data_IF_208080733708
#
_entry.id   IF_208080733708
#
_cell.length_a   1.000
_cell.length_b   1.000
_cell.length_c   1.000
_cell.angle_alpha   90.00
_cell.angle_beta   90.00
_cell.angle_gamma   90.00
#
_symmetry.space_group_name_H-M   'P 1'
#
loop_
_entity.id
_entity.type
_entity.pdbx_description
1 polymer ?
#
# COMPACT_ATOMS: atom_id res chain seq x y z
N UNK A 1 23.18 -17.41 21.68
CA UNK A 1 23.31 -15.48 21.66
C UNK A 1 22.36 -15.24 20.91
N UNK A 2 20.95 -14.96 21.26
CA UNK A 2 19.86 -14.71 20.54
C UNK A 2 20.22 -13.09 20.54
N UNK A 3 20.11 -12.67 18.90
CA UNK A 3 20.01 -11.34 18.63
C UNK A 3 18.53 -10.93 18.28
N UNK A 4 17.22 -10.77 19.21
CA UNK A 4 16.15 -10.42 18.30
C UNK A 4 16.08 -8.98 17.88
N UNK A 5 16.43 -8.65 16.44
CA UNK A 5 16.23 -7.42 16.18
C UNK A 5 14.64 -7.07 16.07
N UNK A 6 13.88 -6.36 17.18
CA UNK A 6 12.98 -5.73 17.25
C UNK A 6 13.43 -4.52 16.51
N UNK A 7 12.95 -4.42 15.61
CA UNK A 7 13.03 -3.09 14.64
C UNK A 7 11.22 -2.81 14.65
N UNK A 8 11.35 -1.26 15.33
CA UNK A 8 10.25 -0.64 14.85
C UNK A 8 8.86 -0.74 14.37
N UNK A 9 8.17 -1.75 15.13
CA UNK A 9 6.61 -1.78 15.13
C UNK A 9 5.63 -0.88 15.53
N UNK A 10 5.94 0.70 15.33
CA UNK A 10 5.03 1.24 15.85
C UNK A 10 3.70 1.90 14.39
N UNK A 11 4.16 1.53 13.18
CA UNK A 11 3.41 2.04 11.86
C UNK A 11 3.30 0.55 10.70
N UNK A 12 4.30 -0.38 11.00
CA UNK A 12 4.30 -1.80 10.07
C UNK A 12 3.04 -2.28 9.76
N UNK A 13 2.43 -2.26 11.13
CA UNK A 13 1.01 -3.08 11.42
C UNK A 13 -0.07 -2.53 10.81
N UNK A 14 -0.33 -0.99 10.50
CA UNK A 14 -1.58 -0.55 9.48
C UNK A 14 -1.15 -0.45 8.09
N UNK A 15 -0.07 -0.63 7.74
CA UNK A 15 0.16 -0.67 6.23
C UNK A 15 -0.03 -2.20 5.58
N UNK A 16 -0.54 -3.36 6.31
CA UNK A 16 -0.66 -4.06 6.35
C UNK A 16 -2.59 -4.10 5.26
N UNK A 17 -2.82 -3.14 5.97
CA UNK A 17 -4.46 -3.03 5.53
C UNK A 17 -4.37 -2.27 3.88
N UNK A 18 -3.16 -1.28 3.75
CA UNK A 18 -3.13 -0.54 2.44
C UNK A 18 -2.46 -1.84 1.43
N UNK A 19 -1.51 -2.75 2.35
CA UNK A 19 -1.58 -3.44 0.92
C UNK A 19 -2.44 -4.35 0.67
N UNK A 20 -3.43 -4.99 1.60
CA UNK A 20 -4.31 -6.04 1.09
C UNK A 20 -5.48 -4.48 0.37
N UNK A 21 -5.54 -3.06 0.46
CA UNK A 21 -6.26 -2.46 0.07
C UNK A 21 -6.04 -2.62 -1.78
N UNK A 22 -4.55 -2.47 -1.70
CA UNK A 22 -3.96 -2.12 -3.46
C UNK A 22 -4.60 -3.83 -3.60
N UNK A 23 -4.43 -4.85 -3.11
CA UNK A 23 -4.85 -6.04 -3.78
C UNK A 23 -6.32 -6.06 -4.34
N UNK A 24 -6.82 -5.88 -3.17
CA UNK A 24 -8.60 -5.11 -3.62
C UNK A 24 -9.06 -4.90 -4.62
N UNK A 25 -7.80 -3.95 -4.88
CA UNK A 25 -8.48 -3.08 -5.86
C UNK A 25 -8.07 -3.34 -7.29
N UNK A 26 -9.03 -2.31 -8.36
CA UNK A 26 -8.77 -2.48 -9.74
C UNK A 26 -7.44 -1.96 -10.27
N UNK A 27 -6.33 -2.18 -9.54
CA UNK A 27 -5.05 -2.20 -10.00
C UNK A 27 -4.54 -2.68 -10.99
N UNK A 28 -3.80 -2.54 -12.09
CA UNK A 28 -3.55 -3.57 -13.23
C UNK A 28 -1.53 -4.18 -12.93
N UNK A 29 -2.73 -5.33 -12.17
CA UNK A 29 -1.75 -6.48 -11.79
C UNK A 29 -1.16 -6.89 -12.52
N UNK A 30 -1.16 -6.75 -14.17
CA UNK A 30 -0.95 -7.91 -15.32
C UNK A 30 0.18 -8.72 -15.23
N UNK A 31 1.31 -8.91 -14.76
CA UNK A 31 2.63 -9.41 -14.82
C UNK A 31 2.05 -10.70 -13.56
N UNK A 32 1.86 -10.46 -12.51
CA UNK A 32 1.43 -11.37 -11.72
C UNK A 32 -0.07 -11.39 -10.84
N UNK A 33 -0.04 -12.39 -10.18
CA UNK A 33 -1.07 -12.45 -9.17
C UNK A 33 -0.91 -11.49 -7.89
N UNK A 34 -2.58 -10.96 -8.41
CA UNK A 34 -2.69 -9.90 -6.92
C UNK A 34 -2.14 -10.41 -5.47
N UNK A 35 -2.64 -11.18 -5.07
CA UNK A 35 -2.07 -11.80 -4.31
C UNK A 35 -0.70 -12.11 -3.99
N UNK A 36 0.03 -11.56 -4.55
CA UNK A 36 1.91 -11.86 -5.11
C UNK A 36 2.16 -10.23 -4.76
N UNK A 37 1.14 -9.18 -4.85
CA UNK A 37 2.00 -7.87 -4.88
C UNK A 37 1.98 -7.62 -3.34
N UNK A 38 3.09 -6.52 -3.32
CA UNK A 38 3.57 -5.94 -1.49
C UNK A 38 3.48 -4.79 -2.40
N UNK A 39 3.29 -3.64 -0.89
CA UNK A 39 3.98 -2.50 -1.20
C UNK A 39 4.98 -2.29 -0.48
N UNK A 40 5.81 -1.14 -0.84
CA UNK A 40 6.94 -0.45 -0.15
C UNK A 40 6.48 0.92 0.20
N UNK A 41 6.45 1.71 1.44
CA UNK A 41 5.79 2.68 1.20
C UNK A 41 7.34 3.96 0.85
N UNK A 42 7.04 4.88 -0.16
CA UNK A 42 8.31 5.64 -0.64
C UNK A 42 8.26 7.15 0.40
N UNK A 43 7.05 7.07 0.86
CA UNK A 43 6.88 8.22 1.18
C UNK A 43 5.49 8.51 2.37
N UNK A 44 5.58 9.16 3.53
CA UNK A 44 4.17 9.10 4.27
C UNK A 44 4.20 10.32 5.04
N UNK A 45 3.30 11.30 4.55
CA UNK A 45 3.44 13.01 5.12
C UNK A 45 2.42 13.07 6.06
N UNK A 46 1.61 11.66 6.66
CA UNK A 46 0.36 12.13 7.62
C UNK A 46 -1.19 12.20 6.97
N UNK A 47 -1.02 12.71 5.89
CA UNK A 47 -2.26 13.06 4.64
C UNK A 47 -2.22 12.36 3.75
N UNK A 48 -0.97 12.19 3.08
CA UNK A 48 -0.99 11.54 1.91
C UNK A 48 0.33 10.30 1.87
N UNK A 49 -0.19 9.01 1.88
CA UNK A 49 1.15 8.20 1.57
C UNK A 49 1.61 7.59 -0.23
N UNK A 50 2.82 7.34 -0.37
CA UNK A 50 3.21 7.12 -1.58
C UNK A 50 4.03 5.84 -1.47
N UNK A 51 3.62 4.47 -2.15
CA UNK A 51 3.83 3.22 -1.94
C UNK A 51 4.12 3.23 -3.50
N UNK A 52 5.33 1.95 -3.51
CA UNK A 52 5.73 1.51 -4.42
C UNK A 52 4.81 0.02 -4.27
N UNK A 53 4.13 -0.55 -5.63
CA UNK A 53 3.70 -1.82 -5.95
C UNK A 53 5.03 -2.81 -6.62
N UNK A 54 5.07 -3.95 -6.17
CA UNK A 54 5.88 -4.50 -6.08
C UNK A 54 5.90 -6.02 -5.87
N UNK A 55 6.19 -6.98 -6.86
CA UNK A 55 6.61 -8.55 -6.27
C UNK A 55 7.71 -9.06 -5.91
N UNK A 56 7.57 -10.12 -4.76
CA UNK A 56 8.97 -10.97 -4.79
C UNK A 56 9.08 -12.42 -5.16
N UNK A 57 9.31 -13.28 -6.00
CA UNK A 57 8.99 -14.52 -6.06
C UNK A 57 10.32 -14.96 -6.46
N UNK A 58 10.57 -15.25 -8.04
CA UNK A 58 11.74 -15.62 -8.74
C UNK A 58 12.67 -14.55 -9.03
N UNK A 59 12.61 -13.04 -8.21
CA UNK A 59 13.27 -12.25 -8.49
C UNK A 59 12.52 -10.99 -7.69
N UNK A 60 12.71 -9.89 -8.00
CA UNK A 60 11.97 -8.48 -7.28
C UNK A 60 11.57 -7.79 -8.81
N UNK A 61 10.42 -7.87 -8.93
CA UNK A 61 9.79 -6.52 -9.98
C UNK A 61 8.80 -5.04 -9.43
N UNK A 62 8.64 -4.78 -9.82
CA UNK A 62 8.38 -3.39 -9.92
C UNK A 62 7.19 -3.06 -10.74
N UNK A 63 5.40 -3.22 -10.22
CA UNK A 63 4.22 -3.45 -10.93
C UNK A 63 3.74 -1.72 -11.24
N UNK A 64 4.19 -0.75 -10.45
CA UNK A 64 4.22 0.71 -10.24
C UNK A 64 3.61 1.07 -9.03
N UNK A 65 2.91 2.54 -9.10
CA UNK A 65 2.87 3.61 -7.82
C UNK A 65 1.20 3.97 -7.44
N UNK A 66 1.20 3.58 -6.35
CA UNK A 66 0.34 4.50 -5.66
C UNK A 66 0.64 5.25 -5.06
N UNK A 67 -0.44 5.87 -5.18
CA UNK A 67 -1.14 7.74 -3.90
C UNK A 67 -2.50 7.07 -2.60
N UNK A 68 -1.82 6.96 -1.98
CA UNK A 68 -3.52 6.63 -0.51
C UNK A 68 -3.60 8.04 0.15
N UNK A 69 -5.26 9.22 -0.28
CA UNK A 69 -5.25 9.58 0.92
C UNK A 69 -5.53 8.90 1.71
N UNK A 70 -5.10 9.51 3.31
CA UNK A 70 -5.12 8.92 4.17
C UNK A 70 -6.88 9.82 4.66
N UNK A 71 -6.93 11.14 4.90
CA UNK A 71 -8.22 12.16 5.18
C UNK A 71 -9.46 11.36 4.31
N UNK A 72 -9.64 10.84 2.84
CA UNK A 72 -11.08 10.54 2.67
C UNK A 72 -10.47 9.55 1.75
N UNK A 73 -9.41 8.83 2.43
CA UNK A 73 -9.53 6.87 1.60
C UNK A 73 -9.28 7.07 0.07
N UNK A 74 -8.90 8.08 -0.57
CA UNK A 74 -8.46 8.01 -2.38
C UNK A 74 -7.42 6.99 -2.42
N UNK A 75 -7.48 5.81 -3.20
CA UNK A 75 -6.32 5.24 -3.82
C UNK A 75 -6.27 5.82 -4.99
N UNK A 76 -5.27 6.31 -5.48
CA UNK A 76 -4.80 6.60 -6.62
C UNK A 76 -3.73 5.73 -7.72
N UNK A 77 -3.61 5.45 -8.55
CA UNK A 77 -2.23 4.92 -9.81
C UNK A 77 -1.95 6.00 -10.05
N UNK A 78 -0.36 6.26 -9.89
CA UNK A 78 0.35 7.06 -10.27
C UNK A 78 1.51 6.86 -10.98
N UNK A 79 1.33 5.27 -11.76
CA UNK A 79 2.48 5.10 -12.76
C UNK A 79 2.57 5.44 -13.59
N UNK A 80 1.71 6.01 -14.46
CA UNK A 80 2.43 6.42 -16.13
C UNK A 80 2.49 7.84 -15.69
N UNK A 81 1.75 8.36 -15.09
CA UNK A 81 1.26 10.28 -15.01
C UNK A 81 0.92 10.54 -13.45
N UNK A 82 2.04 10.80 -12.25
CA UNK A 82 1.61 11.46 -11.42
C UNK A 82 0.80 12.29 -11.44
N UNK A 83 0.76 13.68 -12.48
CA UNK A 83 -0.30 14.85 -12.55
C UNK A 83 -1.53 14.19 -12.47
N UNK A 84 -1.81 12.97 -13.99
CA UNK A 84 -3.15 12.67 -14.19
C UNK A 84 -3.22 11.54 -13.75
N UNK A 85 -3.52 11.45 -12.09
CA UNK A 85 -3.51 10.08 -12.12
C UNK A 85 -5.05 9.46 -12.00
N UNK A 86 -5.07 8.15 -11.88
CA UNK A 86 -6.26 7.07 -12.24
C UNK A 86 -6.67 6.31 -10.92
N UNK A 87 -7.86 6.95 -10.33
CA UNK A 87 -9.34 6.72 -9.18
C UNK A 87 -8.87 5.38 -9.15
N UNK A 88 -8.49 4.66 -8.47
CA UNK A 88 -8.81 3.07 -7.83
C UNK A 88 -10.09 2.98 -7.03
N UNK A 89 -10.54 2.00 -7.44
CA UNK A 89 -11.71 1.14 -6.46
C UNK A 89 -11.11 -0.02 -5.86
N UNK A 90 -11.50 -0.65 -4.76
CA UNK A 90 -11.36 -1.23 -4.02
C UNK A 90 -12.29 -1.70 -3.22
N UNK A 91 -12.42 -2.44 -1.57
CA UNK A 91 -12.89 -2.99 -0.83
C UNK A 91 -12.88 -2.07 0.13
N UNK A 92 -13.82 -1.31 0.74
CA UNK A 92 -13.74 -0.26 1.37
C UNK A 92 -13.28 -1.03 2.99
N UNK A 93 -13.52 -2.25 3.25
CA UNK A 93 -13.39 -2.26 4.66
C UNK A 93 -12.12 -2.25 5.08
N UNK A 94 -10.47 -2.59 4.24
CA UNK A 94 -9.48 -2.17 4.41
C UNK A 94 -9.02 -1.13 4.83
N UNK A 95 -9.52 0.39 4.34
CA UNK A 95 -9.62 1.71 4.23
C UNK A 95 -10.01 2.07 5.81
N UNK A 96 -11.40 1.23 6.46
CA UNK A 96 -11.93 1.13 7.69
C UNK A 96 -10.94 0.70 8.68
N UNK A 97 -10.45 -0.77 8.42
CA UNK A 97 -9.44 -1.06 8.95
C UNK A 97 -7.97 -0.36 9.01
N UNK A 98 -7.75 0.11 8.01
CA UNK A 98 -6.22 1.19 8.45
C UNK A 98 -6.61 2.32 9.14
N UNK A 99 -7.84 3.33 9.05
CA UNK A 99 -8.01 3.89 10.33
C UNK A 99 -8.53 3.71 11.52
N UNK A 100 -9.15 2.69 11.85
CA UNK A 100 -9.01 2.03 13.22
C UNK A 100 -7.76 1.51 13.56
N UNK A 101 -6.74 1.36 12.61
CA UNK A 101 -5.50 0.80 13.71
C UNK A 101 -4.52 2.06 13.82
N UNK A 102 -4.88 3.23 12.98
CA UNK A 102 -4.14 4.48 13.47
C UNK A 102 -4.70 5.25 14.82
N UNK A 103 -6.02 5.18 14.55
CA UNK A 103 -6.72 5.83 15.96
C UNK A 103 -6.29 4.71 17.90
N UNK A 104 -5.67 3.61 17.08
CA UNK A 104 -5.12 2.82 18.21
C UNK A 104 -3.82 3.15 18.85
N UNK A 105 -2.83 3.71 17.86
CA UNK A 105 -1.48 4.25 18.32
C UNK A 105 -1.06 5.47 19.20
#
# INVERSE_FOLDING_TARGET
MTCSAEGQESGEGCYDYLTELVRSSNFPFREVAKEKANLLIDEDDGETIRAKVFFDTQGTGTLGWVRYGVNDGSLLDITVDPEEPVVLRYDERFAQGYNKCLEQR
#
